data_IF_942658370413
#
_entry.id   IF_942658370413
#
_cell.length_a   1.000
_cell.length_b   1.000
_cell.length_c   1.000
_cell.angle_alpha   90.00
_cell.angle_beta   90.00
_cell.angle_gamma   90.00
#
_symmetry.space_group_name_H-M   'P 1'
#
loop_
_entity.id
_entity.type
_entity.pdbx_description
1 polymer ?
#
# COMPACT_ATOMS: atom_id res chain seq x y z
N UNK A 1 25.47 11.44 -4.20
CA UNK A 1 23.91 10.59 -3.99
C UNK A 1 23.51 10.53 -5.88
N UNK A 2 23.22 9.44 -6.18
CA UNK A 2 22.50 9.40 -7.10
C UNK A 2 21.13 9.97 -7.08
N UNK A 3 20.81 11.23 -7.93
CA UNK A 3 19.07 11.58 -8.08
C UNK A 3 18.51 10.46 -7.99
N UNK A 4 17.64 10.26 -7.33
CA UNK A 4 16.54 9.60 -6.65
C UNK A 4 15.47 9.81 -7.59
N UNK A 5 14.72 9.82 -9.22
CA UNK A 5 13.78 10.80 -9.61
C UNK A 5 12.53 10.53 -9.74
N UNK A 6 12.35 9.32 -9.08
CA UNK A 6 10.87 8.85 -8.58
C UNK A 6 10.44 9.53 -7.55
N UNK A 7 11.18 9.99 -6.68
CA UNK A 7 11.33 10.90 -5.35
C UNK A 7 11.03 9.45 -4.32
N UNK A 8 9.63 9.80 -3.41
CA UNK A 8 9.97 9.29 -1.93
C UNK A 8 8.86 8.43 -1.89
N UNK A 9 8.81 6.87 -1.56
CA UNK A 9 8.17 5.91 -1.58
C UNK A 9 6.63 6.28 -1.88
N UNK A 10 6.39 6.64 -0.78
CA UNK A 10 4.86 7.53 -0.63
C UNK A 10 4.25 8.27 -2.12
N UNK A 11 5.25 8.78 -3.04
CA UNK A 11 4.66 9.45 -4.49
C UNK A 11 4.70 8.12 -5.62
N UNK A 12 5.00 6.97 -5.13
CA UNK A 12 4.93 5.42 -5.70
C UNK A 12 3.95 4.59 -5.64
N UNK A 13 3.23 4.67 -4.17
CA UNK A 13 2.18 3.87 -3.97
C UNK A 13 1.32 3.17 -4.87
N UNK A 14 0.60 4.22 -5.97
CA UNK A 14 -0.03 4.01 -6.76
C UNK A 14 0.21 2.67 -8.21
N UNK A 15 1.74 3.04 -8.20
CA UNK A 15 2.14 2.28 -9.29
C UNK A 15 2.60 1.21 -8.66
N UNK A 16 3.05 1.11 -7.19
CA UNK A 16 3.19 -0.53 -6.19
C UNK A 16 2.14 -1.08 -5.83
N UNK A 17 0.64 -0.40 -6.25
CA UNK A 17 -0.05 -1.21 -5.87
C UNK A 17 -0.72 -1.94 -6.53
N UNK A 18 -0.02 -2.03 -7.86
CA UNK A 18 -0.27 -2.89 -9.30
C UNK A 18 0.82 -3.96 -9.24
N UNK A 19 2.20 -3.42 -8.91
CA UNK A 19 2.85 -4.59 -8.93
C UNK A 19 2.97 -6.17 -8.46
N UNK A 20 2.82 -6.78 -8.59
CA UNK A 20 3.23 -8.12 -8.47
C UNK A 20 3.61 -8.67 -7.09
N UNK A 21 3.12 -9.69 -6.23
CA UNK A 21 3.12 -9.77 -4.73
C UNK A 21 5.03 -10.06 -4.70
N UNK A 22 5.91 -10.82 -5.96
CA UNK A 22 7.54 -10.91 -5.96
C UNK A 22 7.74 -9.65 -5.74
N UNK A 23 7.53 -8.93 -6.43
CA UNK A 23 8.18 -7.17 -6.40
C UNK A 23 7.91 -6.25 -5.66
N UNK A 24 6.55 -6.49 -4.77
CA UNK A 24 6.40 -6.11 -3.32
C UNK A 24 7.37 -6.69 -2.27
N UNK A 25 7.58 -7.87 -2.32
CA UNK A 25 8.51 -8.23 -1.35
C UNK A 25 9.55 -8.03 -1.32
N UNK A 26 10.34 -8.06 -2.68
CA UNK A 26 11.78 -7.19 -3.29
C UNK A 26 11.68 -6.04 -2.15
N UNK A 27 10.69 -5.36 -2.70
CA UNK A 27 10.61 -3.78 -2.59
C UNK A 27 10.87 -3.58 -0.51
N UNK A 28 10.04 -4.24 0.15
CA UNK A 28 10.04 -4.47 1.57
C UNK A 28 11.21 -5.62 1.79
N UNK A 29 11.95 -6.55 1.52
CA UNK A 29 13.13 -6.73 1.49
C UNK A 29 14.31 -5.68 1.48
N UNK A 30 14.49 -4.72 0.69
CA UNK A 30 15.57 -4.05 0.34
C UNK A 30 15.01 -2.28 1.78
N UNK A 31 14.10 -2.40 1.87
CA UNK A 31 13.61 -1.62 3.03
C UNK A 31 14.51 -1.91 4.63
N UNK A 32 14.17 -3.44 4.34
CA UNK A 32 14.13 -4.44 5.80
C UNK A 32 15.73 -4.09 6.10
N UNK A 33 16.56 -4.52 5.29
CA UNK A 33 18.04 -4.50 5.03
C UNK A 33 18.57 -2.91 5.03
N UNK A 34 18.05 -1.87 4.75
CA UNK A 34 18.23 -0.59 4.96
C UNK A 34 18.02 -0.37 6.56
N UNK A 35 16.74 -0.55 7.00
CA UNK A 35 16.81 -0.57 8.18
C UNK A 35 17.18 -1.39 9.16
N UNK A 36 17.84 -2.74 9.08
CA UNK A 36 18.94 -4.15 9.81
C UNK A 36 19.81 -2.81 10.04
N UNK A 37 20.59 -1.94 8.73
CA UNK A 37 21.70 -1.29 8.95
C UNK A 37 21.94 -0.71 10.23
N UNK A 38 20.67 0.24 10.24
CA UNK A 38 20.93 1.34 11.35
C UNK A 38 20.61 0.84 12.63
N UNK A 39 19.73 -0.63 12.88
CA UNK A 39 19.70 -0.77 13.88
C UNK A 39 20.73 -1.79 14.35
N UNK A 40 21.56 -2.34 13.48
CA UNK A 40 23.14 -2.67 13.69
C UNK A 40 23.94 -2.20 13.99
N UNK A 41 23.72 -0.61 13.79
CA UNK A 41 24.70 0.56 14.24
C UNK A 41 24.15 0.88 15.38
N UNK A 42 23.65 0.12 16.03
CA UNK A 42 23.12 0.11 17.40
C UNK A 42 22.15 1.71 18.08
N UNK A 43 21.29 2.19 16.65
CA UNK A 43 20.81 3.78 16.59
C UNK A 43 19.13 2.75 16.38
N UNK A 44 18.36 3.94 16.42
CA UNK A 44 16.96 3.99 16.12
C UNK A 44 16.44 5.00 14.68
N UNK A 45 15.97 4.82 14.07
CA UNK A 45 15.44 6.00 12.88
C UNK A 45 14.76 7.29 13.42
N UNK A 46 13.71 6.45 14.43
CA UNK A 46 12.50 7.54 14.89
C UNK A 46 11.79 8.35 14.27
N UNK A 47 11.67 8.57 12.73
CA UNK A 47 10.59 9.11 11.99
C UNK A 47 10.58 8.18 10.92
N UNK A 48 10.52 7.09 10.98
CA UNK A 48 10.07 5.93 9.87
C UNK A 48 8.95 6.02 9.10
N UNK A 49 9.32 6.58 7.67
CA UNK A 49 7.54 6.17 7.27
C UNK A 49 8.11 6.41 5.40
N UNK A 50 6.90 6.20 4.80
CA UNK A 50 6.82 6.22 3.45
C UNK A 50 7.69 7.33 2.74
N UNK A 51 7.83 8.54 3.01
CA UNK A 51 8.34 10.11 2.38
C UNK A 51 10.16 9.77 2.57
N UNK A 52 10.56 8.98 3.96
CA UNK A 52 12.07 9.14 3.90
C UNK A 52 12.37 7.90 3.77
N UNK A 53 11.39 7.27 2.47
CA UNK A 53 12.63 5.76 1.44
C UNK A 53 12.34 6.78 0.31
N UNK A 54 13.99 6.98 -0.46
CA UNK A 54 13.64 7.21 -1.76
C UNK A 54 14.01 6.28 -2.77
N UNK A 55 13.60 6.46 -3.94
CA UNK A 55 12.85 5.08 -4.93
C UNK A 55 13.86 5.35 -5.83
N UNK A 56 14.72 4.71 -6.41
CA UNK A 56 15.87 5.06 -7.77
C UNK A 56 14.76 4.07 -9.36
N UNK A 57 15.39 5.16 -9.96
CA UNK A 57 15.13 5.15 -11.50
C UNK A 57 15.11 3.56 -11.90
N UNK A 58 15.28 2.57 -11.40
CA UNK A 58 15.07 0.84 -11.77
C UNK A 58 14.75 0.31 -10.98
N UNK A 59 13.76 1.08 -10.17
CA UNK A 59 12.42 0.01 -9.56
C UNK A 59 13.06 -0.69 -8.49
N UNK A 60 14.73 -1.24 -8.42
CA UNK A 60 15.46 -2.02 -7.37
C UNK A 60 16.12 -1.46 -6.48
N UNK A 61 16.18 0.23 -6.30
CA UNK A 61 17.22 0.58 -5.56
C UNK A 61 16.22 1.32 -4.29
N UNK A 62 16.07 1.20 -3.19
CA UNK A 62 15.61 2.14 -2.21
C UNK A 62 16.86 2.54 -1.24
N UNK A 63 16.85 3.67 -1.02
CA UNK A 63 17.25 4.53 -0.08
C UNK A 63 16.34 4.82 1.14
N UNK A 64 16.66 4.56 2.89
CA UNK A 64 16.05 5.25 3.54
C UNK A 64 16.61 6.45 4.15
N UNK A 65 16.42 7.70 3.99
CA UNK A 65 17.43 8.72 4.41
C UNK A 65 16.39 9.83 5.44
N UNK A 66 16.75 11.09 5.44
CA UNK A 66 16.86 11.72 6.83
C UNK A 66 17.17 11.18 8.26
N UNK A 67 17.82 10.81 8.43
CA UNK A 67 18.79 10.11 9.79
C UNK A 67 19.24 11.40 10.89
N UNK A 68 18.56 12.68 10.18
CA UNK A 68 18.43 13.83 11.49
C UNK A 68 18.05 13.41 12.91
N UNK A 69 16.91 12.58 12.87
CA UNK A 69 16.21 11.94 14.41
C UNK A 69 16.96 10.66 14.49
N UNK A 70 17.69 10.09 14.12
CA UNK A 70 18.23 8.61 14.31
C UNK A 70 18.85 8.74 15.82
N UNK A 71 18.25 8.21 16.76
CA UNK A 71 19.05 7.66 18.16
C UNK A 71 19.38 6.78 18.67
N UNK A 72 20.64 6.70 19.67
CA UNK A 72 21.31 5.51 20.09
C UNK A 72 19.84 4.79 20.86
N UNK A 73 19.96 3.19 20.33
CA UNK A 73 19.14 2.71 21.26
C UNK A 73 19.16 2.94 22.74
N UNK A 74 20.31 2.85 23.49
CA UNK A 74 20.56 3.06 24.73
C UNK A 74 20.01 4.35 25.24
N UNK A 75 19.64 5.11 24.34
CA UNK A 75 19.18 6.64 24.72
C UNK A 75 17.90 6.61 25.37
N UNK A 76 17.82 6.71 26.80
CA UNK A 76 16.37 6.61 27.24
C UNK A 76 15.52 7.94 27.77
N UNK A 77 15.94 8.38 27.55
CA UNK A 77 15.81 10.64 27.24
C UNK A 77 14.75 10.53 26.60
N UNK A 78 13.54 10.63 27.28
CA UNK A 78 12.21 11.12 26.42
C UNK A 78 12.53 12.42 25.92
N UNK A 79 12.92 12.88 25.29
CA UNK A 79 13.06 14.56 24.73
C UNK A 79 11.83 14.47 23.73
N UNK A 80 11.39 15.76 23.24
CA UNK A 80 10.40 16.04 22.59
C UNK A 80 9.89 15.14 21.44
N UNK A 81 8.84 14.92 21.32
CA UNK A 81 8.25 13.33 20.42
C UNK A 81 8.18 14.35 18.86
N UNK A 82 8.81 13.82 18.12
CA UNK A 82 8.75 14.02 16.80
C UNK A 82 7.90 12.16 15.53
N UNK A 83 7.20 12.98 14.16
CA UNK A 83 7.18 12.49 13.40
C UNK A 83 6.10 11.96 13.07
N UNK A 84 5.71 11.29 12.44
CA UNK A 84 4.45 11.23 11.56
C UNK A 84 3.22 10.72 12.03
N UNK A 85 2.18 11.07 13.05
CA UNK A 85 1.39 10.09 13.17
C UNK A 85 1.12 8.62 13.03
N UNK A 86 0.67 8.71 11.87
CA UNK A 86 0.02 7.58 11.89
C UNK A 86 0.98 6.56 11.56
N UNK A 87 2.33 6.74 11.56
CA UNK A 87 3.29 5.70 11.53
C UNK A 87 4.43 5.89 13.35
N UNK A 88 3.74 6.72 13.91
CA UNK A 88 3.91 6.22 15.47
C UNK A 88 3.25 5.29 16.13
N UNK A 89 4.77 4.36 17.15
CA UNK A 89 3.63 3.30 17.59
C UNK A 89 3.22 3.72 18.76
N UNK A 90 2.06 2.92 19.61
CA UNK A 90 1.75 3.56 20.66
C UNK A 90 2.39 3.83 21.87
N UNK A 91 3.45 3.12 21.88
CA UNK A 91 4.32 3.47 23.06
C UNK A 91 5.36 5.32 23.51
N UNK A 92 5.09 5.57 21.86
CA UNK A 92 6.03 6.78 21.70
C UNK A 92 4.25 7.67 21.82
N UNK A 93 4.13 7.70 21.68
CA UNK A 93 2.49 8.43 21.57
C UNK A 93 2.01 8.83 23.37
N UNK A 94 2.99 7.52 24.41
CA UNK A 94 2.72 7.66 25.10
C UNK A 94 3.99 8.45 25.93
N UNK A 95 4.96 9.12 24.91
CA UNK A 95 6.13 9.63 25.91
C UNK A 95 7.09 8.53 26.21
N UNK A 96 7.06 7.26 25.81
CA UNK A 96 8.25 5.73 25.85
C UNK A 96 9.32 6.60 24.84
N UNK A 97 10.38 5.84 25.26
CA UNK A 97 11.57 6.17 24.20
C UNK A 97 11.45 5.46 23.18
N UNK A 98 12.42 5.62 21.91
CA UNK A 98 11.95 5.04 20.19
C UNK A 98 12.87 3.51 21.06
N UNK A 99 12.50 2.83 20.05
CA UNK A 99 13.02 1.58 19.70
C UNK A 99 13.30 0.83 18.59
N UNK A 100 13.94 -0.15 18.60
CA UNK A 100 13.90 -0.35 17.45
C UNK A 100 12.57 -1.34 17.09
N UNK A 101 11.50 -1.88 18.07
CA UNK A 101 10.22 -2.67 17.91
C UNK A 101 9.49 -0.98 17.47
N UNK A 102 9.86 0.63 18.02
CA UNK A 102 8.77 1.38 17.32
C UNK A 102 9.10 1.56 15.97
N UNK A 103 10.64 1.15 15.05
CA UNK A 103 10.41 1.62 14.13
C UNK A 103 10.16 0.30 12.82
N UNK A 104 9.84 -1.07 13.72
CA UNK A 104 8.94 -2.05 13.22
C UNK A 104 7.39 -1.54 12.90
N UNK A 105 6.97 -0.61 14.46
CA UNK A 105 6.09 -0.95 13.69
C UNK A 105 5.79 0.31 12.77
N UNK A 106 6.24 1.44 12.70
CA UNK A 106 6.56 1.75 11.64
C UNK A 106 6.45 1.43 10.04
N UNK A 107 7.19 0.80 9.85
CA UNK A 107 7.83 -0.60 9.02
C UNK A 107 6.53 -1.11 7.97
N UNK A 108 5.42 -1.30 9.71
CA UNK A 108 3.84 -2.35 9.44
C UNK A 108 3.21 -1.25 8.49
N UNK A 109 3.25 0.08 8.73
CA UNK A 109 2.34 1.03 7.80
C UNK A 109 2.92 1.36 6.48
N UNK A 110 4.35 1.15 6.54
CA UNK A 110 4.29 1.05 5.08
C UNK A 110 3.77 -0.28 4.63
N UNK A 111 3.61 -1.44 5.23
CA UNK A 111 3.56 -2.97 4.47
C UNK A 111 1.84 -2.91 4.60
N UNK A 112 1.04 -1.96 5.10
CA UNK A 112 -0.13 -1.68 5.02
C UNK A 112 -0.51 -0.70 3.55
N UNK A 113 0.26 0.16 3.31
CA UNK A 113 -0.24 0.98 2.22
C UNK A 113 0.88 0.29 0.87
N UNK A 114 1.04 -0.96 0.87
CA UNK A 114 1.27 -1.95 -0.03
C UNK A 114 0.04 -2.71 -0.29
N UNK A 115 -1.07 -2.79 0.96
CA UNK A 115 -2.16 -3.38 0.45
C UNK A 115 -3.32 -2.64 -0.20
N UNK A 116 -3.33 -1.30 0.61
CA UNK A 116 -4.21 -0.31 0.58
C UNK A 116 -3.61 0.99 0.25
N UNK A 117 -4.17 1.96 -0.66
CA UNK A 117 -4.46 3.47 -1.03
C UNK A 117 -4.90 4.19 0.20
N UNK A 118 -6.14 3.21 0.93
CA UNK A 118 -7.40 3.90 1.59
C UNK A 118 -7.25 3.56 3.19
N UNK A 119 -7.39 4.38 3.78
CA UNK A 119 -7.34 3.55 5.80
C UNK A 119 -8.81 3.40 5.55
N UNK A 120 -9.22 2.50 6.33
CA UNK A 120 -8.22 1.35 7.16
C UNK A 120 -8.61 -0.44 6.33
N UNK A 121 -9.17 0.16 5.25
CA UNK A 121 -9.26 -1.25 4.04
C UNK A 121 -8.32 -2.10 3.57
N UNK A 122 -8.01 -3.29 4.09
CA UNK A 122 -7.00 -4.23 3.17
C UNK A 122 -8.21 -4.99 2.35
N UNK A 123 -7.54 -4.94 1.18
CA UNK A 123 -8.08 -5.36 -0.24
C UNK A 123 -8.09 -7.59 -0.25
N UNK A 124 -9.48 -7.46 -0.88
CA UNK A 124 -9.88 -8.99 -0.58
C UNK A 124 -8.89 -9.97 -0.72
N UNK A 125 -7.68 -9.46 -1.63
CA UNK A 125 -7.02 -10.85 -2.02
C UNK A 125 -5.36 -10.74 -1.80
N UNK A 126 -4.87 -9.74 -0.09
CA UNK A 126 -4.10 -9.64 0.34
C UNK A 126 -3.60 -11.17 1.04
N UNK A 127 -2.65 -11.67 0.58
CA UNK A 127 -2.40 -12.85 0.96
C UNK A 127 -2.26 -13.02 3.01
N UNK A 128 -3.04 -13.82 3.44
CA UNK A 128 -3.26 -13.67 4.81
C UNK A 128 -1.65 -13.55 5.48
N UNK A 129 -0.48 -14.63 5.09
CA UNK A 129 0.62 -14.39 5.96
C UNK A 129 0.98 -13.31 5.63
N UNK A 130 0.89 -12.83 4.79
CA UNK A 130 1.51 -10.82 4.75
C UNK A 130 0.32 -10.20 5.97
N UNK A 131 -0.57 -10.47 5.54
CA UNK A 131 -1.60 -9.58 6.68
C UNK A 131 -1.20 -9.81 8.33
N UNK A 132 -0.98 -11.33 8.66
CA UNK A 132 -1.12 -11.87 9.75
C UNK A 132 0.39 -11.31 10.56
N UNK A 133 1.66 -11.31 9.21
CA UNK A 133 3.30 -10.88 9.72
C UNK A 133 2.98 -9.32 9.50
N UNK A 134 2.18 -8.08 9.22
CA UNK A 134 2.22 -6.84 9.24
C UNK A 134 1.19 -6.90 10.40
N UNK A 135 0.33 -7.33 10.87
CA UNK A 135 -0.50 -7.32 12.39
C UNK A 135 0.77 -7.54 13.89
N UNK A 136 1.59 -8.57 13.48
CA UNK A 136 2.48 -8.95 14.06
C UNK A 136 3.47 -7.47 14.73
N UNK A 137 3.75 -6.96 12.82
CA UNK A 137 4.84 -5.76 13.12
C UNK A 137 4.17 -4.51 13.79
N UNK A 138 2.71 -4.32 13.77
CA UNK A 138 2.17 -3.41 14.66
C UNK A 138 1.35 -3.65 16.08
N UNK A 139 1.83 -4.84 16.52
CA UNK A 139 1.09 -5.13 18.08
C UNK A 139 1.15 -4.00 18.72
N UNK A 140 0.40 -3.53 19.65
CA UNK A 140 0.54 -2.70 21.01
C UNK A 140 1.31 -2.86 21.96
N UNK A 141 1.59 -3.84 22.02
CA UNK A 141 3.15 -4.60 23.10
C UNK A 141 4.49 -4.41 21.78
N UNK A 142 5.51 -3.82 21.92
CA UNK A 142 6.28 -3.65 21.40
C UNK A 142 7.28 -4.91 21.41
N UNK A 143 7.18 -5.78 22.74
CA UNK A 143 8.18 -7.06 22.70
C UNK A 143 7.09 -8.27 22.21
N UNK A 144 6.14 -8.04 21.69
CA UNK A 144 5.21 -9.27 20.91
C UNK A 144 5.72 -8.93 18.82
N UNK A 145 6.04 -7.64 18.81
CA UNK A 145 6.76 -7.75 17.59
C UNK A 145 7.62 -8.03 17.42
N UNK A 146 7.95 -8.63 16.05
CA UNK A 146 9.33 -9.50 15.02
C UNK A 146 10.80 -8.52 15.68
N UNK A 147 11.45 -8.84 15.47
CA UNK A 147 12.78 -8.67 15.16
C UNK A 147 13.43 -7.77 13.69
N UNK A 148 13.97 -7.16 13.26
CA UNK A 148 14.36 -6.62 12.13
C UNK A 148 14.92 -7.66 11.41
N UNK A 149 16.02 -8.75 12.23
CA UNK A 149 16.38 -10.47 11.34
C UNK A 149 15.17 -11.13 11.55
N UNK A 150 14.16 -11.58 11.85
CA UNK A 150 13.12 -12.16 11.85
C UNK A 150 12.22 -12.14 10.65
N UNK A 151 12.08 -10.62 10.22
CA UNK A 151 11.41 -9.85 9.57
C UNK A 151 12.26 -10.08 7.88
N UNK A 152 13.54 -9.67 7.88
CA UNK A 152 14.37 -10.38 6.97
C UNK A 152 14.56 -12.22 6.49
N UNK A 153 14.17 -12.68 7.41
CA UNK A 153 14.28 -14.24 6.96
C UNK A 153 13.02 -14.40 6.70
N UNK A 154 11.64 -13.71 7.19
CA UNK A 154 10.59 -14.16 6.72
C UNK A 154 10.17 -14.25 5.29
N UNK A 155 10.37 -12.88 4.95
CA UNK A 155 10.60 -12.17 3.64
C UNK A 155 11.17 -12.87 2.64
N UNK A 156 12.57 -13.25 3.15
CA UNK A 156 13.73 -14.13 1.85
C UNK A 156 13.01 -15.18 2.09
N UNK A 157 12.58 -16.21 2.90
CA UNK A 157 11.68 -17.23 2.55
C UNK A 157 10.64 -17.30 1.54
N UNK A 158 9.93 -16.44 1.69
CA UNK A 158 8.53 -16.21 0.68
C UNK A 158 9.10 -15.73 -0.45
N UNK A 159 10.04 -14.92 -0.99
CA UNK A 159 10.47 -14.41 -2.39
C UNK A 159 11.29 -15.67 -2.50
N UNK A 160 12.21 -16.37 -2.12
CA UNK A 160 12.83 -18.02 -2.31
C UNK A 160 11.93 -18.74 -2.66
N UNK A 161 10.75 -19.28 -2.29
CA UNK A 161 9.87 -20.07 -2.86
C UNK A 161 9.39 -19.99 -3.59
N UNK A 162 8.60 -18.37 -4.15
CA UNK A 162 7.75 -18.44 -5.00
C UNK A 162 8.65 -18.01 -6.24
N UNK A 163 10.28 -17.54 -6.02
CA UNK A 163 11.10 -18.01 -7.62
C UNK A 163 11.04 -19.07 -7.98
N UNK A 164 11.12 -20.23 -6.66
CA UNK A 164 11.19 -21.59 -7.21
C UNK A 164 10.09 -22.45 -7.68
N UNK A 165 8.90 -21.71 -7.56
CA UNK A 165 7.55 -22.08 -8.04
C UNK A 165 7.53 -21.25 -9.26
N UNK A 166 8.01 -20.36 -9.72
CA UNK A 166 7.71 -19.61 -10.81
C UNK A 166 9.23 -20.64 -11.87
N UNK A 167 10.13 -20.81 -11.51
CA UNK A 167 10.77 -21.60 -12.04
C UNK A 167 10.65 -22.86 -12.50
N UNK A 168 10.02 -24.13 -11.53
CA UNK A 168 9.49 -24.72 -11.57
C UNK A 168 7.75 -25.04 -12.71
N UNK A 169 7.30 -23.78 -12.54
CA UNK A 169 6.27 -23.69 -13.51
C UNK A 169 7.04 -22.91 -14.90
N UNK A 170 7.85 -22.53 -15.18
CA UNK A 170 7.99 -22.50 -16.70
C UNK A 170 8.89 -23.30 -17.42
N UNK A 171 8.57 -23.49 -18.60
CA UNK A 171 8.64 -23.98 -19.54
C UNK A 171 10.55 -24.88 -19.49
N UNK A 172 11.50 -23.90 -18.61
CA UNK A 172 13.45 -23.69 -18.71
C UNK A 172 12.99 -24.97 -17.12
N UNK A 173 13.46 -25.79 -17.30
CA UNK A 173 13.54 -26.89 -16.64
C UNK A 173 15.50 -26.61 -15.98
N UNK A 174 15.57 -26.15 -15.28
CA UNK A 174 16.94 -26.31 -13.84
C UNK A 174 16.95 -27.09 -12.68
N UNK A 175 17.16 -27.75 -12.54
CA UNK A 175 16.95 -28.16 -11.15
C UNK A 175 17.51 -28.00 -9.94
N UNK A 176 17.34 -26.77 -9.23
CA UNK A 176 17.54 -26.85 -8.16
C UNK A 176 16.70 -27.14 -6.85
N UNK A 177 17.07 -28.35 -6.40
CA UNK A 177 16.54 -28.89 -5.26
C UNK A 177 17.01 -28.00 -3.87
N UNK A 178 15.74 -27.72 -3.75
CA UNK A 178 15.81 -27.18 -2.23
C UNK A 178 14.55 -27.39 -1.50
N UNK A 179 14.67 -27.92 -0.57
CA UNK A 179 13.93 -28.62 1.03
C UNK A 179 12.80 -27.69 0.57
N UNK A 180 12.06 -28.08 0.52
CA UNK A 180 10.21 -27.41 0.61
C UNK A 180 9.59 -28.47 1.74
N UNK A 181 10.16 -28.93 2.61
CA UNK A 181 9.45 -29.70 3.78
C UNK A 181 8.68 -29.10 4.62
N UNK A 182 9.01 -27.77 4.50
CA UNK A 182 7.92 -27.11 5.50
C UNK A 182 6.88 -26.87 5.18
N UNK A 183 5.53 -27.79 5.26
CA UNK A 183 4.01 -27.23 4.57
C UNK A 183 3.79 -25.76 4.99
N UNK A 184 3.77 -24.72 6.28
CA UNK A 184 3.40 -23.72 5.72
C UNK A 184 4.36 -22.91 5.28
N UNK A 185 5.54 -22.98 4.84
CA UNK A 185 6.36 -21.78 3.45
C UNK A 185 5.34 -22.36 2.17
N UNK A 186 5.26 -23.76 1.95
CA UNK A 186 4.39 -23.92 0.82
C UNK A 186 3.02 -22.91 0.77
N UNK A 187 2.08 -23.13 1.85
CA UNK A 187 0.53 -22.59 2.04
C UNK A 187 1.47 -21.08 1.93
N UNK A 188 1.91 -20.52 2.45
CA UNK A 188 2.20 -19.13 2.37
C UNK A 188 2.61 -18.52 0.75
N UNK A 189 3.81 -19.38 -0.16
CA UNK A 189 3.89 -19.07 -1.33
C UNK A 189 2.65 -19.14 -2.31
N UNK A 190 1.78 -20.25 -1.81
CA UNK A 190 0.40 -20.57 -2.88
C UNK A 190 -0.18 -19.09 -2.24
N UNK A 191 -0.46 -18.43 -1.22
CA UNK A 191 -1.41 -16.83 -0.93
C UNK A 191 -1.21 -16.24 -1.72
N UNK A 192 0.13 -16.42 -2.33
CA UNK A 192 1.30 -14.79 -2.74
C UNK A 192 1.22 -15.56 -4.32
N UNK A 193 1.24 -16.60 -4.69
CA UNK A 193 0.89 -17.28 -6.44
C UNK A 193 -0.66 -16.59 -6.57
N UNK A 194 -1.74 -16.95 -5.14
CA UNK A 194 -2.78 -17.23 -6.21
C UNK A 194 -3.63 -15.59 -6.17
N UNK A 195 -2.94 -15.42 -5.31
CA UNK A 195 -2.79 -13.53 -5.20
C UNK A 195 -2.82 -12.85 -6.93
N UNK A 196 -1.44 -12.89 -7.04
CA UNK A 196 -0.76 -12.60 -8.61
C UNK A 196 -1.73 -13.08 -9.97
N UNK A 197 -2.34 -14.57 -9.88
CA UNK A 197 -3.25 -14.93 -10.31
C UNK A 197 -4.26 -14.06 -10.76
N UNK A 198 -4.82 -13.36 -9.47
CA UNK A 198 -6.11 -12.44 -9.54
C UNK A 198 -5.71 -11.06 -9.89
N UNK A 199 -4.68 -10.82 -10.18
CA UNK A 199 -4.23 -9.53 -10.20
C UNK A 199 -4.26 -9.47 -11.80
N UNK A 200 -4.05 -10.41 -12.25
CA UNK A 200 -3.36 -10.49 -13.88
C UNK A 200 -5.54 -10.41 -14.57
N UNK A 201 -5.81 -11.26 -13.94
CA UNK A 201 -7.24 -11.31 -14.02
C UNK A 201 -7.85 -10.14 -14.41
N UNK A 202 -7.77 -9.44 -13.03
CA UNK A 202 -8.57 -7.69 -12.49
C UNK A 202 -7.99 -6.75 -14.16
N UNK A 203 -6.72 -7.06 -14.35
CA UNK A 203 -5.99 -6.06 -15.37
C UNK A 203 -6.59 -6.78 -16.64
N UNK A 204 -6.76 -7.71 -17.24
CA UNK A 204 -7.31 -8.49 -18.40
C UNK A 204 -9.17 -7.93 -17.82
N UNK A 205 -9.86 -7.83 -17.16
CA UNK A 205 -11.10 -7.61 -17.05
C UNK A 205 -11.19 -5.88 -17.22
N UNK A 206 -10.26 -4.92 -17.01
CA UNK A 206 -10.44 -3.63 -16.91
C UNK A 206 -9.98 -3.05 -17.91
N UNK A 207 -8.82 -3.90 -18.97
CA UNK A 207 -8.42 -3.79 -20.45
C UNK A 207 -9.22 -4.09 -21.45
N UNK A 208 -10.22 -5.38 -21.16
CA UNK A 208 -11.45 -5.81 -21.77
C UNK A 208 -12.42 -4.86 -21.83
N UNK A 209 -12.97 -3.77 -20.49
CA UNK A 209 -13.93 -3.00 -20.27
C UNK A 209 -13.74 -1.82 -21.11
N UNK A 210 -12.18 -1.71 -21.04
CA UNK A 210 -11.59 0.07 -22.15
C UNK A 210 -11.99 -0.12 -23.35
N UNK A 211 -12.12 -1.45 -24.11
CA UNK A 211 -11.85 -1.60 -25.48
C UNK A 211 -13.15 -1.87 -26.33
N UNK A 212 -14.20 -1.34 -25.44
CA UNK A 212 -15.44 -1.34 -26.09
C UNK A 212 -15.82 0.49 -26.33
N UNK A 213 -15.49 1.06 -28.00
CA UNK A 213 -15.29 2.30 -28.04
C UNK A 213 -17.20 2.20 -28.20
N UNK A 214 -18.33 1.67 -27.75
CA UNK A 214 -19.66 1.59 -28.05
C UNK A 214 -20.42 0.86 -26.86
N UNK A 215 -19.44 0.85 -25.83
CA UNK A 215 -20.28 0.04 -24.39
C UNK A 215 -20.90 1.59 -23.34
N UNK A 216 -22.31 2.13 -23.90
CA UNK A 216 -22.98 3.34 -23.23
C UNK A 216 -23.42 2.02 -21.47
N UNK A 217 -22.57 2.73 -20.59
CA UNK A 217 -22.88 1.85 -19.51
C UNK A 217 -23.52 2.70 -18.69
N UNK A 218 -25.01 2.27 -18.61
CA UNK A 218 -26.40 2.98 -17.71
C UNK A 218 -26.11 2.56 -16.50
N UNK A 219 -25.78 3.24 -15.80
CA UNK A 219 -25.10 3.00 -14.08
C UNK A 219 -26.87 3.26 -13.67
N UNK A 220 -27.39 1.79 -12.84
CA UNK A 220 -28.71 1.81 -12.13
C UNK A 220 -29.18 3.14 -11.66
N UNK A 221 -28.74 4.00 -11.03
CA UNK A 221 -28.79 5.18 -10.44
C UNK A 221 -29.55 6.64 -11.78
N UNK A 222 -29.38 5.77 -12.91
CA UNK A 222 -30.17 7.01 -13.98
C UNK A 222 -31.59 6.71 -14.62
N UNK A 223 -31.72 5.72 -14.25
CA UNK A 223 -33.42 5.33 -14.75
C UNK A 223 -33.93 5.67 -13.22
N UNK A 224 -33.57 5.77 -12.03
CA UNK A 224 -34.12 6.68 -11.32
C UNK A 224 -34.59 8.03 -11.72
N UNK A 225 -33.88 8.81 -12.19
CA UNK A 225 -33.66 10.20 -12.44
C UNK A 225 -34.42 10.05 -13.93
N UNK A 226 -34.02 9.07 -15.17
CA UNK A 226 -35.01 9.70 -15.69
C UNK A 226 -36.76 9.25 -15.87
N UNK A 227 -37.05 8.31 -15.05
CA UNK A 227 -38.07 8.24 -14.46
C UNK A 227 -38.49 9.78 -13.92
N UNK A 228 -38.01 10.49 -13.01
CA UNK A 228 -38.28 11.38 -12.17
C UNK A 228 -38.68 12.52 -13.33
N UNK A 229 -37.60 12.66 -14.43
CA UNK A 229 -37.58 13.59 -15.24
C UNK A 229 -38.69 13.30 -16.39
N UNK A 230 -39.36 12.00 -16.81
CA UNK A 230 -40.27 11.77 -17.45
C UNK A 230 -41.51 12.35 -16.56
N UNK A 231 -41.50 11.91 -15.35
CA UNK A 231 -43.03 12.34 -14.75
C UNK A 231 -42.94 13.91 -14.93
N UNK A 232 -41.79 14.64 -14.17
CA UNK A 232 -41.88 15.90 -14.13
C UNK A 232 -42.47 16.94 -15.73
N UNK A 233 -41.71 15.87 -16.82
CA UNK A 233 -42.25 16.86 -18.00
C UNK A 233 -43.70 16.35 -18.68
N UNK A 234 -44.11 15.31 -18.25
CA UNK A 234 -45.83 15.20 -18.25
C UNK A 234 -46.83 16.04 -17.56
N UNK A 235 -46.20 16.13 -16.56
CA UNK A 235 -46.77 17.50 -15.50
C UNK A 235 -47.04 18.90 -16.49
N UNK A 236 -45.86 18.80 -17.40
CA UNK A 236 -45.68 20.93 -17.63
C UNK A 236 -46.06 20.65 -18.99
N UNK A 237 -46.50 19.52 -19.70
CA UNK A 237 -47.26 19.54 -21.23
C UNK A 237 -48.75 19.61 -20.65
N UNK A 238 -49.61 19.98 -19.78
CA UNK A 238 -50.70 19.97 -19.44
C UNK A 238 -51.61 21.29 -18.85
N UNK A 239 -50.41 22.60 -18.40
CA UNK A 239 -50.71 23.89 -18.50
C UNK A 239 -50.06 24.48 -19.60
N UNK A 240 -51.07 24.29 -20.79
CA UNK A 240 -50.83 25.58 -21.48
C UNK A 240 -51.43 26.93 -21.31
N UNK A 241 -51.25 27.54 -21.98
CA UNK A 241 -51.72 29.22 -21.34
C UNK A 241 -52.07 30.22 -20.80
N UNK A 242 -51.49 31.31 -20.28
CA UNK A 242 -52.02 32.44 -20.61
C UNK A 242 -50.84 33.68 -20.12
N UNK A 243 -50.69 34.81 -21.15
CA UNK A 243 -50.69 35.80 -21.28
C UNK A 243 -48.91 36.45 -20.92
N UNK A 244 -48.37 36.85 -21.80
CA UNK A 244 -48.21 38.61 -22.41
C UNK A 244 -47.87 39.35 -21.53
N UNK A 245 -46.41 39.93 -22.25
CA UNK A 245 -46.09 41.79 -21.89
C UNK A 245 -45.22 41.81 -21.05
N UNK A 246 -44.02 42.33 -21.49
CA UNK A 246 -43.28 43.52 -21.39
C UNK A 246 -42.06 43.08 -20.09
N UNK A 247 -40.93 43.20 -20.92
CA UNK A 247 -40.15 44.58 -20.39
C UNK A 247 -39.79 45.09 -19.82
N UNK A 248 -38.08 44.73 -18.85
CA UNK A 248 -37.05 45.93 -18.47
C UNK A 248 -35.70 44.90 -18.39
N UNK A 249 -34.87 45.85 -18.76
CA UNK A 249 -33.48 45.75 -17.91
C UNK A 249 -33.66 46.07 -16.48
N UNK A 250 -32.80 45.98 -15.73
CA UNK A 250 -31.87 46.93 -14.80
C UNK A 250 -31.18 45.92 -13.80
N UNK A 251 -29.77 45.96 -13.63
CA UNK A 251 -28.88 46.63 -12.51
C UNK A 251 -29.05 45.61 -11.21
N UNK A 252 -28.04 45.39 -11.26
CA UNK A 252 -27.09 45.35 -10.01
C UNK A 252 -26.60 46.47 -9.09
N UNK A 253 -27.21 46.77 -8.26
CA UNK A 253 -26.50 48.31 -7.48
C UNK A 253 -25.71 47.18 -6.42
N UNK A 254 -24.53 47.34 -6.15
CA UNK A 254 -23.52 47.01 -4.49
C UNK A 254 -24.61 46.86 -3.17
#
# INVERSE_FOLDING_TARGET
MSYAKKGSLRKCLSDISKFKWQDKLQLLKTIILGLKIIHESNLTHGDFHDGNILMSDNHNELFITDLGLCKPISDSEVNEIYGVLPYMAPEILRNKPYTPASDIYSFSMIMWEFTSEKRPEIIKNTPKCYVDLMKKCWDSNPSNRPTIRMLENVISEWIRCIDKYYEMNSDVKDNYMVDANNQLLKDDMCEFVEANKTLVQEKANTSIMQSHSQAYYITRKCTEILAQVKSDIIVLEKTEIIQRSECFECIVKD
#
